data_IF_737769939450
#
_entry.id   IF_737769939450
#
_cell.length_a   1.000
_cell.length_b   1.000
_cell.length_c   1.000
_cell.angle_alpha   90.00
_cell.angle_beta   90.00
_cell.angle_gamma   90.00
#
_symmetry.space_group_name_H-M   'P 1'
#
loop_
_entity.id
_entity.type
_entity.pdbx_description
1 polymer ?
#
# COMPACT_ATOMS: atom_id res chain seq x y z
N UNK A 1 33.40 -2.83 8.62
CA UNK A 1 32.89 -2.19 9.08
C UNK A 1 32.08 -1.30 8.35
N UNK A 2 30.43 -2.02 8.00
CA UNK A 2 29.50 -1.17 7.11
C UNK A 2 28.33 -1.40 7.31
N UNK A 3 28.29 -2.50 8.89
CA UNK A 3 27.26 -2.68 8.88
C UNK A 3 25.75 -1.83 9.40
N UNK A 4 26.65 -1.02 9.89
CA UNK A 4 25.38 -0.26 10.90
C UNK A 4 24.47 0.81 10.16
N UNK A 5 25.20 1.28 8.65
CA UNK A 5 24.52 2.45 7.71
C UNK A 5 23.38 1.87 7.25
N UNK A 6 23.70 0.49 6.74
CA UNK A 6 22.92 -0.11 5.81
C UNK A 6 21.37 -0.98 6.74
N UNK A 7 21.40 -1.06 8.15
CA UNK A 7 20.07 -1.58 8.54
C UNK A 7 19.36 -0.33 8.62
N UNK A 8 20.11 0.74 9.00
CA UNK A 8 19.27 2.21 9.45
C UNK A 8 18.61 2.63 8.43
N UNK A 9 19.33 2.64 6.95
CA UNK A 9 18.41 2.57 5.62
C UNK A 9 17.38 2.29 5.69
N UNK A 10 17.03 0.59 6.01
CA UNK A 10 15.98 -0.07 5.71
C UNK A 10 15.21 0.09 6.82
N UNK A 11 15.85 0.34 7.91
CA UNK A 11 14.77 0.67 8.77
C UNK A 11 13.81 2.25 8.57
N UNK A 12 14.56 2.83 8.35
CA UNK A 12 14.19 4.43 7.62
C UNK A 12 12.63 3.94 6.75
N UNK A 13 12.68 3.23 5.67
CA UNK A 13 12.05 2.98 4.88
C UNK A 13 10.74 2.03 5.37
N UNK A 14 11.38 1.21 6.17
CA UNK A 14 10.27 0.58 6.81
C UNK A 14 9.09 0.93 7.97
N UNK A 15 10.13 2.07 8.65
CA UNK A 15 9.55 2.91 9.70
C UNK A 15 8.01 3.78 8.78
N UNK A 16 8.54 4.58 7.72
CA UNK A 16 7.61 5.23 6.81
C UNK A 16 6.81 4.63 6.47
N UNK A 17 6.61 3.48 5.89
CA UNK A 17 5.62 2.65 5.58
C UNK A 17 4.77 2.19 6.37
N UNK A 18 5.61 1.51 7.47
CA UNK A 18 4.84 1.82 9.00
C UNK A 18 3.55 2.74 9.27
N UNK A 19 3.77 4.19 9.03
CA UNK A 19 3.29 5.38 9.52
C UNK A 19 2.15 5.62 8.44
N UNK A 20 2.70 5.09 7.05
CA UNK A 20 1.94 5.02 6.12
C UNK A 20 0.82 4.07 6.69
N UNK A 21 0.43 3.30 6.72
CA UNK A 21 -0.16 1.94 7.16
C UNK A 21 -1.02 2.42 7.95
N UNK A 22 -0.49 2.94 9.21
CA UNK A 22 -1.29 3.35 10.30
C UNK A 22 -2.00 4.49 10.06
N UNK A 23 -1.56 5.47 9.17
CA UNK A 23 -2.47 6.48 8.47
C UNK A 23 -3.92 5.64 7.92
N UNK A 24 -3.39 4.91 6.65
CA UNK A 24 -4.63 4.27 6.13
C UNK A 24 -5.12 3.15 7.11
N UNK A 25 -4.73 2.73 8.57
CA UNK A 25 -5.78 2.60 9.41
C UNK A 25 -6.93 3.16 10.18
N UNK A 26 -6.30 4.47 10.72
CA UNK A 26 -7.23 5.68 10.94
C UNK A 26 -8.22 6.00 10.35
N UNK A 27 -7.41 6.33 8.76
CA UNK A 27 -8.67 6.75 7.63
C UNK A 27 -9.70 5.92 7.82
N UNK A 28 -9.35 4.52 7.60
CA UNK A 28 -10.66 3.17 7.85
C UNK A 28 -11.10 3.12 8.91
N UNK A 29 -10.88 3.62 10.24
CA UNK A 29 -11.23 3.17 11.25
C UNK A 29 -12.17 4.47 12.43
N UNK A 30 -11.42 5.80 11.83
CA UNK A 30 -12.25 6.73 11.66
C UNK A 30 -13.63 7.06 10.90
N UNK A 31 -13.10 6.86 9.73
CA UNK A 31 -13.95 8.12 8.71
C UNK A 31 -13.83 9.12 8.42
N UNK A 32 -12.62 9.68 9.16
CA UNK A 32 -12.11 11.00 8.26
C UNK A 32 -12.46 11.07 6.82
N UNK A 33 -12.95 12.21 6.38
CA UNK A 33 -13.39 12.09 4.95
C UNK A 33 -14.69 11.71 4.31
N UNK A 34 -15.34 10.53 5.39
CA UNK A 34 -16.79 9.89 5.07
C UNK A 34 -16.29 8.55 4.63
N UNK A 35 -17.29 8.10 4.53
CA UNK A 35 -17.34 6.26 4.26
C UNK A 35 -16.99 5.93 3.10
N UNK A 36 -16.79 6.74 2.19
CA UNK A 36 -16.05 6.45 1.30
C UNK A 36 -14.67 6.39 1.19
N UNK A 37 -13.88 7.48 2.03
CA UNK A 37 -12.85 7.13 2.86
C UNK A 37 -12.66 5.89 3.72
N UNK A 38 -13.46 5.60 3.94
CA UNK A 38 -13.14 4.39 5.11
C UNK A 38 -13.02 3.20 4.17
N UNK A 39 -13.75 2.98 3.33
CA UNK A 39 -14.00 1.52 2.23
C UNK A 39 -12.59 1.88 1.48
N UNK A 40 -12.65 3.11 1.07
CA UNK A 40 -11.18 3.01 0.12
C UNK A 40 -9.87 2.73 0.44
N UNK A 41 -9.74 3.45 1.92
CA UNK A 41 -8.83 3.22 2.95
C UNK A 41 -8.35 1.59 3.33
N UNK A 42 -9.47 0.90 3.20
CA UNK A 42 -9.30 -0.68 3.62
C UNK A 42 -8.95 -1.19 2.53
N UNK A 43 -9.29 -1.14 1.17
CA UNK A 43 -9.08 -1.56 0.08
C UNK A 43 -7.59 -0.83 -0.07
N UNK A 44 -6.97 0.45 0.35
CA UNK A 44 -5.48 0.36 -0.45
C UNK A 44 -4.92 0.28 0.61
N UNK A 45 -5.26 -0.39 1.96
CA UNK A 45 -4.32 -1.35 2.97
C UNK A 45 -4.69 -2.12 3.05
N UNK A 46 -5.15 -3.15 2.37
CA UNK A 46 -5.59 -4.91 2.25
C UNK A 46 -4.39 -5.11 0.75
N UNK A 47 -4.65 -4.38 -0.29
CA UNK A 47 -4.22 -4.32 -1.55
C UNK A 47 -2.49 -4.15 -1.16
N UNK A 48 -2.15 -3.48 -0.54
CA UNK A 48 -1.13 -3.01 -0.12
C UNK A 48 -0.16 -3.95 0.61
N UNK A 49 -0.67 -4.30 1.60
CA UNK A 49 -0.30 -5.74 2.40
C UNK A 49 -0.01 -7.00 1.45
N UNK A 50 -0.94 -7.36 0.56
CA UNK A 50 -0.52 -8.39 -0.43
C UNK A 50 0.70 -8.22 -1.34
N UNK A 51 0.44 -6.99 -2.33
CA UNK A 51 1.75 -6.61 -2.88
C UNK A 51 3.05 -6.58 -2.43
N UNK A 52 2.87 -6.13 -1.19
CA UNK A 52 4.43 -6.19 -0.32
C UNK A 52 4.44 -8.38 0.29
N UNK A 53 3.43 -8.66 0.62
CA UNK A 53 3.32 -10.04 1.22
C UNK A 53 3.88 -11.01 -0.26
N UNK A 54 3.70 -10.97 -1.32
CA UNK A 54 3.43 -11.59 -2.96
C UNK A 54 4.81 -11.36 -3.29
N UNK A 55 5.49 -10.20 -2.86
CA UNK A 55 6.69 -9.38 -3.49
C UNK A 55 7.78 -10.66 -3.36
N UNK A 56 9.15 -10.67 -4.16
CA UNK A 56 10.30 -11.50 -4.72
C UNK A 56 10.91 -11.13 -2.74
N UNK A 57 11.56 -12.85 -2.40
CA UNK A 57 12.02 -12.09 -1.23
C UNK A 57 13.26 -11.15 -1.28
N UNK A 58 14.46 -11.12 -2.32
CA UNK A 58 15.44 -10.39 -2.23
C UNK A 58 15.18 -8.81 -2.49
N UNK A 59 13.82 -8.70 -2.87
CA UNK A 59 13.11 -7.28 -3.16
C UNK A 59 12.82 -6.55 -2.30
N UNK A 60 12.83 -6.33 -0.89
CA UNK A 60 13.11 -6.20 -0.17
C UNK A 60 12.96 -4.19 0.17
N UNK A 61 13.73 -3.54 0.02
CA UNK A 61 13.53 -2.72 -0.09
C UNK A 61 12.31 -1.72 -1.32
N UNK A 62 12.35 -2.19 -2.27
CA UNK A 62 11.09 -2.27 -3.14
C UNK A 62 10.02 -2.77 -2.33
N UNK A 63 9.94 -3.92 -1.83
CA UNK A 63 8.77 -4.02 -1.06
C UNK A 63 8.14 -3.35 -0.42
N UNK A 64 9.14 -2.80 0.67
CA UNK A 64 8.53 -1.73 2.01
C UNK A 64 8.30 -0.24 0.52
N UNK A 65 8.77 0.01 0.03
CA UNK A 65 8.62 1.20 -1.16
C UNK A 65 7.30 1.27 -1.64
N UNK A 66 6.43 0.00 -1.91
CA UNK A 66 4.83 0.48 -1.65
C UNK A 66 4.36 1.19 -0.97
N UNK A 67 3.81 2.29 -1.44
CA UNK A 67 3.08 3.16 -0.02
C UNK A 67 1.86 2.80 -0.76
N UNK A 68 0.74 3.89 0.04
CA UNK A 68 -0.85 4.12 -0.05
C UNK A 68 -1.55 5.19 0.31
N UNK A 69 -1.95 6.18 -0.98
CA UNK A 69 -2.79 7.01 -0.77
C UNK A 69 -4.13 7.02 -1.26
N UNK A 70 -4.85 7.41 -0.07
CA UNK A 70 -6.17 8.07 -0.19
C UNK A 70 -6.65 9.81 -0.89
N UNK A 71 -7.37 9.94 -1.29
CA UNK A 71 -7.46 10.81 -1.87
C UNK A 71 -8.90 11.40 -2.32
N UNK A 72 -9.91 12.66 -2.27
CA UNK A 72 -10.73 13.14 -2.69
C UNK A 72 -10.95 13.13 -4.16
N UNK A 73 -12.05 12.99 -4.50
CA UNK A 73 -12.62 12.87 -5.80
C UNK A 73 -13.99 13.42 -5.87
N UNK A 74 -14.47 14.78 -6.96
CA UNK A 74 -15.89 15.00 -6.89
C UNK A 74 -16.58 14.01 -6.10
N UNK A 75 -17.41 14.28 -4.95
CA UNK A 75 -17.93 13.48 -4.58
C UNK A 75 -17.68 12.33 -3.82
N UNK A 76 -16.67 11.36 -3.98
CA UNK A 76 -16.00 10.07 -3.56
C UNK A 76 -14.89 10.10 -2.97
N UNK A 77 -14.58 9.24 -3.13
CA UNK A 77 -12.77 8.84 -2.97
C UNK A 77 -11.81 8.13 -3.83
N UNK A 78 -10.14 8.17 -4.02
CA UNK A 78 -10.11 7.19 -4.79
C UNK A 78 -8.89 6.87 -3.90
N UNK A 79 -8.36 5.97 -4.25
CA UNK A 79 -7.48 5.38 -3.57
C UNK A 79 -6.36 4.42 -4.84
N UNK A 80 -4.66 5.08 -4.21
CA UNK A 80 -3.74 4.00 -5.04
C UNK A 80 -2.48 3.78 -4.42
N UNK A 81 -2.04 2.60 -4.58
CA UNK A 81 -0.97 2.17 -4.51
C UNK A 81 0.43 2.27 -5.36
N UNK A 82 1.28 2.96 -5.03
CA UNK A 82 2.48 3.04 -5.79
C UNK A 82 3.55 3.04 -5.46
N UNK A 83 4.87 2.52 -6.10
CA UNK A 83 5.82 2.62 -5.81
C UNK A 83 6.47 3.97 -5.15
N UNK A 84 7.06 4.74 -4.18
CA UNK A 84 7.77 6.16 -3.46
C UNK A 84 8.88 6.38 -4.40
N UNK A 85 8.58 7.20 -5.46
CA UNK A 85 10.06 7.41 -6.11
C UNK A 85 10.92 8.69 -5.32
N UNK A 86 10.73 8.75 -4.16
CA UNK A 86 11.96 9.06 -3.25
C UNK A 86 12.42 8.50 -2.90
N UNK A 87 12.49 7.08 -1.79
CA UNK A 87 13.15 5.99 -1.86
C UNK A 87 14.66 5.76 -2.63
N UNK A 88 15.33 5.44 -2.17
CA UNK A 88 16.59 5.05 -2.49
C UNK A 88 17.13 3.65 -1.33
N UNK A 89 17.65 2.38 -2.39
CA UNK A 89 18.06 1.69 -2.15
C UNK A 89 19.31 1.69 -1.21
N UNK A 90 19.22 1.37 0.46
CA UNK A 90 20.45 1.75 0.88
C UNK A 90 21.40 0.98 0.52
N UNK A 91 21.54 -0.27 -0.26
CA UNK A 91 22.97 -1.19 -0.38
C UNK A 91 23.22 -1.43 -1.61
N UNK A 92 22.65 -1.30 -2.72
CA UNK A 92 23.01 -1.10 -4.11
C UNK A 92 22.81 0.16 -4.73
N UNK A 93 22.57 1.14 -4.16
CA UNK A 93 21.60 2.34 -4.59
C UNK A 93 20.38 2.33 -5.59
N UNK A 94 20.52 3.35 -6.04
CA UNK A 94 19.08 3.76 -7.26
C UNK A 94 17.98 3.52 -6.50
N UNK A 95 16.45 4.03 -7.23
CA UNK A 95 15.44 3.67 -6.92
C UNK A 95 14.85 2.74 -7.27
N UNK A 96 13.90 2.02 -6.12
CA UNK A 96 13.03 1.21 -6.67
C UNK A 96 11.99 1.27 -7.66
N UNK A 97 11.36 2.85 -7.97
CA UNK A 97 10.82 3.28 -8.73
C UNK A 97 11.31 2.84 -10.17
N UNK A 98 12.61 3.41 -10.25
CA UNK A 98 12.94 2.79 -11.48
C UNK A 98 13.53 1.53 -11.85
N UNK A 99 14.20 0.77 -10.86
CA UNK A 99 14.48 -0.90 -10.86
C UNK A 99 13.37 -1.63 -10.67
N UNK A 100 12.09 -1.19 -10.29
CA UNK A 100 11.04 -1.80 -10.12
C UNK A 100 10.25 -2.15 -11.33
N UNK A 101 10.71 -1.62 -12.16
CA UNK A 101 9.98 -1.47 -13.38
C UNK A 101 10.82 -3.09 -14.12
N UNK A 102 11.96 -3.30 -14.09
CA UNK A 102 12.53 -4.30 -14.60
C UNK A 102 12.46 -5.76 -13.89
N UNK A 103 12.36 -5.46 -12.80
CA UNK A 103 11.59 -6.66 -11.90
C UNK A 103 10.32 -6.72 -11.96
N UNK A 104 9.62 -6.35 -12.17
CA UNK A 104 8.09 -6.65 -12.68
C UNK A 104 7.93 -7.49 -13.92
N UNK A 105 8.35 -6.69 -15.01
CA UNK A 105 9.14 -7.65 -15.95
C UNK A 105 9.08 -9.23 -16.01
N UNK A 106 10.27 -9.09 -15.48
CA UNK A 106 10.99 -10.42 -14.65
C UNK A 106 9.84 -11.15 -14.06
N UNK A 107 9.12 -10.53 -13.27
CA UNK A 107 8.13 -11.33 -12.27
C UNK A 107 7.00 -10.28 -11.89
N UNK A 108 5.76 -10.09 -13.14
CA UNK A 108 5.20 -9.47 -12.25
C UNK A 108 3.83 -9.45 -11.52
N UNK A 109 4.10 -9.15 -10.13
CA UNK A 109 3.93 -9.86 -9.13
C UNK A 109 2.51 -8.65 -8.46
N UNK A 110 3.13 -7.93 -9.11
CA UNK A 110 2.31 -6.59 -8.35
C UNK A 110 0.51 -6.65 -9.42
N UNK A 111 1.10 -7.12 -10.57
CA UNK A 111 -0.12 -7.32 -11.37
C UNK A 111 -1.01 -9.18 -11.29
N UNK A 112 0.05 -10.35 -10.60
CA UNK A 112 -0.51 -10.79 -10.05
C UNK A 112 -1.08 -11.15 -9.11
N UNK A 113 -1.33 -10.15 -8.11
CA UNK A 113 -1.33 -10.26 -6.89
C UNK A 113 -2.70 -9.18 -6.98
N UNK A 114 -3.17 -8.25 -7.89
CA UNK A 114 -4.19 -7.51 -8.72
C UNK A 114 -5.15 -8.46 -9.11
N UNK A 115 -4.80 -9.42 -9.92
CA UNK A 115 -5.33 -10.40 -10.93
C UNK A 115 -6.11 -11.68 -9.71
N UNK A 116 -5.61 -12.08 -8.99
CA UNK A 116 -5.46 -13.00 -7.72
C UNK A 116 -6.21 -12.71 -6.27
N UNK A 117 -6.13 -11.22 -6.03
CA UNK A 117 -6.71 -10.75 -4.93
C UNK A 117 -7.70 -9.86 -4.98
N UNK A 118 -7.80 -9.20 -5.90
CA UNK A 118 -8.26 -7.61 -6.44
C UNK A 118 -10.05 -7.93 -6.54
N UNK A 119 -10.56 -9.27 -6.57
CA UNK A 119 -12.39 -9.34 -6.37
C UNK A 119 -12.37 -9.84 -4.84
N UNK A 120 -11.61 -10.40 -4.47
CA UNK A 120 -12.02 -10.82 -3.02
C UNK A 120 -12.03 -9.37 -2.02
N UNK A 121 -10.54 -7.97 -2.46
CA UNK A 121 -10.50 -7.11 -1.69
C UNK A 121 -12.26 -6.40 -2.29
N UNK A 122 -12.43 -6.11 -3.37
CA UNK A 122 -13.07 -5.31 -3.77
C UNK A 122 -14.59 -5.77 -3.00
N UNK A 123 -15.00 -7.29 -2.91
CA UNK A 123 -15.76 -7.62 -2.35
C UNK A 123 -15.72 -7.23 -0.87
N UNK A 124 -14.60 -7.33 -0.33
CA UNK A 124 -14.59 -6.79 1.33
C UNK A 124 -14.88 -5.54 1.92
N UNK A 125 -14.18 -4.67 0.50
CA UNK A 125 -14.96 -2.92 0.13
C UNK A 125 -16.77 -2.63 0.28
N UNK A 126 -17.25 -3.99 -0.45
CA UNK A 126 -18.98 -3.80 -0.87
C UNK A 126 -19.28 -4.12 0.66
N UNK A 127 -18.91 -5.43 1.15
CA UNK A 127 -19.49 -5.76 2.93
C UNK A 127 -19.10 -4.42 3.50
N UNK A 128 -18.20 -3.96 3.48
CA UNK A 128 -17.81 -3.18 4.57
C UNK A 128 -19.13 -1.63 4.61
N UNK A 129 -19.46 -1.14 3.27
CA UNK A 129 -19.82 -0.43 2.82
C UNK A 129 -21.22 -0.72 2.97
N UNK A 130 -21.96 -1.86 2.86
CA UNK A 130 -23.07 -2.17 3.27
C UNK A 130 -23.32 -2.00 4.59
N UNK A 131 -22.56 -2.81 5.74
CA UNK A 131 -22.22 -2.20 6.87
C UNK A 131 -22.41 -1.34 7.46
N UNK A 132 -21.65 -0.10 6.48
CA UNK A 132 -21.19 1.47 7.36
C UNK A 132 -22.76 1.76 6.77
N UNK A 133 -23.21 1.62 5.59
CA UNK A 133 -24.87 1.95 5.32
C UNK A 133 -25.62 1.83 6.70
N UNK A 134 -25.69 0.47 7.06
CA UNK A 134 -26.79 -0.16 7.79
C UNK A 134 -26.60 1.01 9.18
N UNK A 135 -25.23 1.25 9.74
CA UNK A 135 -25.22 1.29 10.40
C UNK A 135 -25.73 3.33 10.70
N UNK A 136 -25.66 3.88 9.70
CA UNK A 136 -26.32 5.03 9.37
C UNK A 136 -27.96 5.31 9.15
N UNK A 137 -28.47 4.24 8.78
CA UNK A 137 -30.00 4.30 9.20
C UNK A 137 -30.15 3.94 10.33
N UNK A 138 -29.62 3.41 11.19
CA UNK A 138 -30.16 3.40 12.30
C UNK A 138 -30.30 3.92 13.40
#
# INVERSE_FOLDING_TARGET
MIQWGLTAGIQDIVAANRANRDLLRFLRDTGEGGLAWQVVAHGVLRFQGEAQTRSPYLTGTLAFAHTGEVYDIDGGAEGRVYIDPSIVNPVFGGRPAEYGIDVHQRKPWFDNTFSQEGETILNEMLAMAADLAVEVWR
#
